data_IF_547928506191
#
_entry.id   IF_547928506191
#
_cell.length_a   1.000
_cell.length_b   1.000
_cell.length_c   1.000
_cell.angle_alpha   90.00
_cell.angle_beta   90.00
_cell.angle_gamma   90.00
#
_symmetry.space_group_name_H-M   'P 1'
#
loop_
_entity.id
_entity.type
_entity.pdbx_description
1 polymer ?
#
# COMPACT_ATOMS: atom_id res chain seq x y z
N UNK A 1 4.50 12.22 -19.30
CA UNK A 1 4.41 11.03 -18.58
C UNK A 1 4.48 9.54 -19.15
N UNK A 2 5.44 9.14 -18.23
CA UNK A 2 5.33 7.25 -19.05
C UNK A 2 5.79 6.62 -17.70
N UNK A 3 5.06 5.64 -17.74
CA UNK A 3 5.28 4.50 -16.73
C UNK A 3 5.74 3.66 -17.33
N UNK A 4 6.64 2.87 -16.95
CA UNK A 4 7.35 1.57 -17.50
C UNK A 4 7.44 0.38 -16.25
N UNK A 5 6.22 -0.10 -16.35
CA UNK A 5 5.79 -1.56 -15.66
C UNK A 5 7.13 -2.15 -15.47
N UNK A 6 8.16 -2.31 -14.55
CA UNK A 6 9.24 -3.35 -14.21
C UNK A 6 8.80 -4.77 -14.26
N UNK A 7 10.08 -5.76 -14.29
CA UNK A 7 9.61 -6.82 -14.63
C UNK A 7 8.96 -7.81 -13.17
N UNK A 8 7.71 -7.92 -13.20
CA UNK A 8 7.16 -8.28 -11.77
C UNK A 8 6.42 -6.86 -11.40
N UNK A 9 6.23 -6.44 -11.53
CA UNK A 9 6.01 -4.75 -11.27
C UNK A 9 4.25 -4.64 -10.50
N UNK A 10 3.69 -5.58 -10.85
CA UNK A 10 2.19 -5.90 -10.72
C UNK A 10 1.75 -7.43 -9.44
N UNK A 11 1.57 -6.77 -8.69
CA UNK A 11 1.61 -8.05 -7.87
C UNK A 11 -0.01 -8.39 -7.04
N UNK A 12 -0.27 -9.30 -6.48
CA UNK A 12 -1.88 -9.36 -5.70
C UNK A 12 -1.52 -10.10 -4.19
N UNK A 13 -1.85 -9.28 -3.28
CA UNK A 13 -1.52 -10.56 -2.20
C UNK A 13 -2.67 -10.09 -1.19
N UNK A 14 -2.96 -11.75 -0.34
CA UNK A 14 -3.71 -11.56 0.74
C UNK A 14 -2.95 -11.37 2.02
N UNK A 15 -3.51 -9.66 2.82
CA UNK A 15 -2.98 -9.74 3.63
C UNK A 15 -3.62 -10.41 4.91
N UNK A 16 -2.80 -11.48 5.81
CA UNK A 16 -3.47 -12.25 6.67
C UNK A 16 -3.03 -11.78 7.87
N UNK A 17 -4.24 -11.66 8.85
CA UNK A 17 -4.42 -10.87 10.26
C UNK A 17 -5.28 -11.79 11.05
N UNK A 18 -4.17 -11.60 12.01
CA UNK A 18 -5.47 -12.58 13.83
C UNK A 18 -6.60 -11.88 13.81
N UNK A 19 -6.99 -12.55 14.84
CA UNK A 19 -8.59 -12.56 15.12
C UNK A 19 -8.24 -11.23 16.08
N UNK A 20 -7.43 -10.50 16.90
CA UNK A 20 -7.11 -9.54 17.36
C UNK A 20 -7.21 -8.57 16.69
N UNK A 21 -6.26 -8.29 16.20
CA UNK A 21 -5.87 -7.38 15.27
C UNK A 21 -7.69 -7.00 14.00
N UNK A 22 -8.13 -8.02 13.23
CA UNK A 22 -9.38 -7.65 13.19
C UNK A 22 -10.31 -7.30 14.36
N UNK A 23 -10.43 -7.46 15.43
CA UNK A 23 -11.56 -7.18 16.41
C UNK A 23 -10.66 -5.69 16.56
N UNK A 24 -9.77 -5.17 16.54
CA UNK A 24 -9.08 -4.00 16.90
C UNK A 24 -9.17 -3.31 15.70
N UNK A 25 -9.46 -3.35 14.69
CA UNK A 25 -9.87 -2.91 13.38
C UNK A 25 -11.13 -2.13 13.47
N UNK A 26 -12.25 -3.39 13.69
CA UNK A 26 -13.80 -2.89 14.02
C UNK A 26 -13.98 -2.02 14.65
N UNK A 27 -13.00 -2.00 16.27
CA UNK A 27 -13.37 -1.30 16.87
C UNK A 27 -13.00 0.35 16.49
N UNK A 28 -11.48 0.41 16.17
CA UNK A 28 -10.95 1.30 16.23
C UNK A 28 -11.02 2.52 14.83
N UNK A 29 -11.59 1.40 14.01
CA UNK A 29 -12.05 2.23 12.59
C UNK A 29 -10.57 2.20 11.81
N UNK A 30 -9.31 1.58 11.95
CA UNK A 30 -8.16 1.41 11.53
C UNK A 30 -7.26 0.54 11.79
N UNK A 31 -6.56 0.35 10.26
CA UNK A 31 -5.13 -0.48 10.23
C UNK A 31 -3.71 -0.05 9.72
N UNK A 32 -2.86 -0.49 10.78
CA UNK A 32 -1.06 -0.39 10.21
C UNK A 32 -1.01 -1.57 9.12
N UNK A 33 -0.78 -1.09 8.12
CA UNK A 33 0.09 -2.15 7.29
C UNK A 33 1.23 -2.41 7.12
N UNK A 34 2.02 -1.14 7.09
CA UNK A 34 3.67 -1.07 7.85
C UNK A 34 3.60 0.40 8.67
N UNK A 35 5.19 0.43 9.11
CA UNK A 35 5.21 1.37 10.33
C UNK A 35 4.71 3.06 9.94
N UNK A 36 4.47 3.50 8.34
CA UNK A 36 4.36 4.46 7.80
C UNK A 36 3.10 4.50 6.88
N UNK A 37 2.34 3.29 6.99
CA UNK A 37 1.19 2.91 6.14
C UNK A 37 0.09 2.92 7.23
N UNK A 38 -0.58 3.57 7.40
CA UNK A 38 -1.81 3.80 8.36
C UNK A 38 -3.09 4.05 7.71
N UNK A 39 -4.08 3.14 8.13
CA UNK A 39 -5.79 3.36 7.31
C UNK A 39 -6.30 3.53 7.98
N UNK A 40 -7.06 4.87 8.05
CA UNK A 40 -8.49 4.62 9.09
C UNK A 40 -9.85 5.58 8.81
N UNK A 41 -10.30 5.36 9.37
CA UNK A 41 -11.90 5.90 9.25
C UNK A 41 -12.76 4.87 7.92
N UNK A 42 -12.03 3.66 8.73
CA UNK A 42 -12.66 2.36 8.35
C UNK A 42 -14.41 2.25 8.92
N UNK A 43 -15.31 1.74 7.95
CA UNK A 43 -16.45 1.73 8.58
C UNK A 43 -17.08 0.22 8.48
N UNK A 44 -17.46 -0.15 10.15
CA UNK A 44 -18.12 -1.29 10.40
C UNK A 44 -18.97 -1.90 8.71
N UNK A 45 -19.27 -3.51 8.35
CA UNK A 45 -19.84 -3.87 7.08
C UNK A 45 -19.71 -3.21 6.28
N UNK A 46 -18.49 -1.98 6.17
CA UNK A 46 -18.70 -1.99 4.63
C UNK A 46 -17.15 -2.16 3.74
N UNK A 47 -17.12 -2.30 2.25
CA UNK A 47 -15.61 -2.65 1.92
C UNK A 47 -15.17 -1.19 1.67
N UNK A 48 -14.03 -0.85 2.19
CA UNK A 48 -13.22 0.32 1.61
C UNK A 48 -11.77 0.23 0.64
N UNK A 49 -11.82 0.99 -0.23
CA UNK A 49 -10.40 1.45 -1.13
C UNK A 49 -9.69 2.42 -0.94
N UNK A 50 -8.66 1.85 -0.89
CA UNK A 50 -7.72 2.89 -0.97
C UNK A 50 -6.36 2.92 -1.60
N UNK A 51 -5.53 4.18 -2.60
CA UNK A 51 -4.15 3.80 -2.50
C UNK A 51 -3.83 4.36 -1.86
N UNK A 52 -2.18 3.79 -1.74
CA UNK A 52 -0.96 4.30 -0.74
C UNK A 52 0.44 4.61 -1.57
N UNK A 53 0.89 4.97 -1.57
CA UNK A 53 2.74 5.02 -2.05
C UNK A 53 3.28 4.22 -0.91
N UNK A 54 3.67 3.44 -1.51
CA UNK A 54 4.89 1.83 -0.76
C UNK A 54 6.16 2.85 -0.58
N UNK A 55 6.81 3.38 -2.16
CA UNK A 55 7.82 3.55 -2.27
C UNK A 55 8.18 4.81 -3.18
N UNK A 56 9.04 6.27 -3.20
CA UNK A 56 8.92 6.88 -4.42
C UNK A 56 7.97 7.69 -3.29
N UNK A 57 8.10 8.76 -4.41
CA UNK A 57 7.17 10.15 -4.32
C UNK A 57 6.72 10.55 -5.95
N UNK A 58 5.08 11.01 -6.02
CA UNK A 58 4.73 11.89 -6.93
C UNK A 58 4.87 13.29 -6.74
N UNK A 59 5.52 14.42 -7.60
CA UNK A 59 5.40 15.73 -6.79
C UNK A 59 4.19 16.21 -7.79
N UNK A 60 3.69 17.66 -6.81
CA UNK A 60 2.77 18.25 -7.86
C UNK A 60 2.81 18.99 -9.28
N UNK A 61 4.08 18.96 -9.46
CA UNK A 61 5.19 19.67 -11.12
C UNK A 61 4.51 18.33 -12.08
N UNK A 62 4.18 17.09 -11.81
CA UNK A 62 3.96 15.69 -12.61
C UNK A 62 5.53 14.84 -12.62
N UNK A 63 6.50 15.33 -11.73
CA UNK A 63 7.82 14.39 -11.53
C UNK A 63 7.64 13.31 -10.42
N UNK A 64 8.00 12.53 -11.05
CA UNK A 64 8.02 11.67 -10.24
C UNK A 64 9.46 11.15 -9.39
N UNK A 65 10.17 10.63 -8.10
CA UNK A 65 10.77 10.10 -7.41
C UNK A 65 10.84 8.68 -6.81
N UNK A 66 11.68 8.24 -7.44
CA UNK A 66 12.25 6.66 -7.39
C UNK A 66 13.16 6.23 -5.97
N UNK A 67 12.74 5.16 -5.60
CA UNK A 67 13.22 4.80 -4.28
C UNK A 67 13.24 3.42 -4.51
N UNK A 68 14.60 3.17 -3.55
CA UNK A 68 14.77 1.23 -3.23
C UNK A 68 13.17 0.81 -2.55
N UNK A 69 12.93 -0.29 -3.18
CA UNK A 69 11.83 -0.98 -2.90
C UNK A 69 11.98 -2.49 -2.87
N UNK A 70 11.70 -3.26 -1.46
CA UNK A 70 11.65 -4.60 -1.13
C UNK A 70 10.28 -5.03 -0.96
N UNK A 71 10.14 -6.26 -1.39
CA UNK A 71 8.80 -7.32 -1.15
C UNK A 71 9.66 -8.97 -0.99
N UNK A 72 8.80 -10.29 -0.37
CA UNK A 72 9.17 -11.01 -0.43
C UNK A 72 9.93 -11.73 -1.97
N UNK A 73 9.29 -11.08 -2.88
CA UNK A 73 9.85 -12.07 -3.94
C UNK A 73 10.32 -10.86 -4.97
N UNK A 74 11.32 -9.64 -4.27
CA UNK A 74 12.17 -9.47 -5.28
C UNK A 74 11.95 -7.94 -4.47
N UNK A 75 13.37 -7.24 -5.11
CA UNK A 75 14.40 -5.84 -4.85
C UNK A 75 14.04 -4.96 -6.07
N UNK A 76 13.30 -3.79 -6.27
CA UNK A 76 13.65 -3.35 -7.20
C UNK A 76 14.08 -1.76 -6.52
N UNK A 77 15.41 -1.25 -8.17
CA UNK A 77 15.44 -0.16 -7.81
C UNK A 77 15.28 1.15 -8.36
N UNK A 78 15.13 2.14 -7.88
CA UNK A 78 14.36 3.99 -8.63
C UNK A 78 13.23 3.40 -8.98
N UNK A 79 12.30 3.06 -8.02
CA UNK A 79 10.97 2.67 -8.49
C UNK A 79 10.00 3.41 -7.54
N UNK A 80 8.66 4.42 -7.93
CA UNK A 80 7.33 4.37 -7.45
C UNK A 80 6.83 3.16 -7.41
N UNK A 81 6.10 2.62 -6.36
CA UNK A 81 5.21 1.81 -5.46
C UNK A 81 4.33 2.18 -5.22
N UNK A 82 2.74 1.79 -6.15
CA UNK A 82 1.79 2.16 -5.43
C UNK A 82 0.61 0.75 -5.45
N UNK A 83 0.21 0.82 -4.41
CA UNK A 83 -0.42 -0.52 -3.71
C UNK A 83 -2.16 0.03 -3.70
N UNK A 84 -2.92 -0.30 -3.96
CA UNK A 84 -4.82 -0.48 -4.12
C UNK A 84 -5.12 -1.56 -3.42
N UNK A 85 -5.56 -1.59 -2.38
CA UNK A 85 -6.00 -1.88 -0.98
C UNK A 85 -7.58 -2.12 -1.02
N UNK A 86 -8.02 -2.70 -0.74
CA UNK A 86 -9.52 -3.46 -0.64
C UNK A 86 -9.54 -3.93 0.84
N UNK A 87 -9.81 -3.35 1.69
CA UNK A 87 -10.62 -4.02 3.26
C UNK A 87 -12.28 -4.36 3.43
#
# INVERSE_FOLDING_TARGET
SHISAVRGGHRKYLFEMDRHTCARLHETGSISLSKSIQVVGLLPNSTDYRVVTLAGSTNIDGSCDGTEYSDPYGTWSHVLVEASITI
#
